data_IF_284891321240
#
_entry.id   IF_284891321240
#
_cell.length_a   1.000
_cell.length_b   1.000
_cell.length_c   1.000
_cell.angle_alpha   90.00
_cell.angle_beta   90.00
_cell.angle_gamma   90.00
#
_symmetry.space_group_name_H-M   'P 1'
#
loop_
_entity.id
_entity.type
_entity.pdbx_description
1 polymer ?
#
# COMPACT_ATOMS: atom_id res chain seq x y z
N UNK A 1 5.03 -4.45 41.22
CA UNK A 1 6.46 -3.96 40.98
C UNK A 1 7.07 -3.50 39.61
N UNK A 2 7.24 -2.16 39.39
CA UNK A 2 7.04 -1.35 38.33
C UNK A 2 8.14 -1.82 37.42
N UNK A 3 7.57 -2.86 36.71
CA UNK A 3 8.33 -2.70 34.95
C UNK A 3 8.46 -1.80 34.09
N UNK A 4 9.62 -1.12 34.58
CA UNK A 4 9.97 0.05 33.25
C UNK A 4 9.46 -0.22 32.11
N UNK A 5 9.08 0.40 30.99
CA UNK A 5 8.65 0.38 30.10
C UNK A 5 10.24 0.58 29.52
N UNK A 6 10.81 -0.10 28.45
CA UNK A 6 11.78 0.72 27.40
C UNK A 6 10.96 1.77 26.80
N UNK A 7 11.76 3.37 26.95
CA UNK A 7 11.44 4.05 25.76
C UNK A 7 12.09 3.67 24.79
N UNK A 8 12.18 2.82 23.75
CA UNK A 8 12.20 2.72 22.44
C UNK A 8 12.50 4.10 21.36
N UNK A 9 13.77 4.32 21.84
CA UNK A 9 14.16 5.59 20.91
C UNK A 9 14.07 5.28 19.38
N UNK A 10 12.94 5.65 18.54
CA UNK A 10 12.78 5.13 17.17
C UNK A 10 13.85 6.24 16.45
N UNK A 11 15.32 5.07 16.34
CA UNK A 11 15.85 5.72 15.21
C UNK A 11 15.48 5.14 13.62
N UNK A 12 16.30 6.42 13.00
CA UNK A 12 15.25 6.34 11.49
C UNK A 12 15.22 5.14 10.59
N UNK A 13 16.30 4.32 10.79
CA UNK A 13 16.28 2.94 10.50
C UNK A 13 16.28 1.46 11.06
N UNK A 14 15.58 1.20 12.04
CA UNK A 14 14.63 0.62 12.60
C UNK A 14 13.10 0.28 11.69
N UNK A 15 12.52 -0.98 11.23
CA UNK A 15 11.51 -1.23 10.79
C UNK A 15 10.99 -1.74 11.65
N UNK A 16 10.51 -0.87 12.33
CA UNK A 16 9.75 -1.35 13.93
C UNK A 16 7.76 -1.13 12.78
N UNK A 17 7.67 -2.47 13.68
CA UNK A 17 6.20 -2.26 13.41
C UNK A 17 4.68 -1.45 13.97
N UNK A 18 4.64 -0.79 13.53
CA UNK A 18 3.37 -0.10 13.74
C UNK A 18 1.99 -0.03 13.62
N UNK A 19 0.93 0.43 14.41
CA UNK A 19 -0.20 0.01 14.28
C UNK A 19 -0.65 1.66 13.08
N UNK A 20 -1.94 1.63 12.65
CA UNK A 20 -2.14 2.69 11.40
C UNK A 20 -2.07 4.05 12.41
N UNK A 21 -1.90 4.31 13.29
CA UNK A 21 -1.79 5.23 14.16
C UNK A 21 0.20 5.72 14.16
N UNK A 22 0.90 4.98 13.96
CA UNK A 22 1.83 5.07 14.27
C UNK A 22 2.73 4.50 15.73
N UNK A 23 1.78 4.20 16.49
CA UNK A 23 2.25 3.87 17.57
C UNK A 23 3.33 2.24 17.34
N UNK A 24 3.93 2.03 18.26
CA UNK A 24 5.17 0.64 18.24
C UNK A 24 4.18 -0.30 18.08
N UNK A 25 4.29 -1.55 17.63
CA UNK A 25 3.70 -3.10 17.93
C UNK A 25 4.91 -3.64 18.87
N UNK A 26 4.43 -4.07 20.05
CA UNK A 26 5.97 -4.81 20.69
C UNK A 26 5.46 -6.62 20.45
N UNK A 27 4.31 -7.44 20.67
CA UNK A 27 3.93 -8.52 19.88
C UNK A 27 2.66 -8.17 18.43
N UNK A 28 2.94 -9.24 17.69
CA UNK A 28 1.97 -9.34 16.69
C UNK A 28 1.72 -11.29 16.14
N UNK A 29 2.09 -11.56 17.45
CA UNK A 29 1.79 -13.15 17.13
C UNK A 29 0.52 -13.75 18.09
N UNK A 30 0.09 -12.80 19.13
CA UNK A 30 -0.55 -12.72 20.20
C UNK A 30 -1.62 -12.12 20.57
N UNK A 31 -2.87 -12.44 20.74
CA UNK A 31 -4.25 -11.30 21.14
C UNK A 31 -3.74 -11.06 23.09
N UNK A 32 -4.18 -9.54 23.38
CA UNK A 32 -4.81 -9.46 24.65
C UNK A 32 -5.85 -10.24 25.24
N UNK A 33 -5.39 -11.06 26.18
CA UNK A 33 -6.08 -11.72 26.74
C UNK A 33 -6.25 -11.40 28.25
N UNK A 34 -7.38 -11.98 28.89
CA UNK A 34 -7.55 -11.74 30.30
C UNK A 34 -6.72 -13.00 30.91
N UNK A 35 -5.89 -13.38 30.64
CA UNK A 35 -4.51 -14.44 31.27
C UNK A 35 -4.18 -15.87 30.06
N UNK A 36 -3.52 -16.01 30.35
CA UNK A 36 -3.06 -16.86 29.08
C UNK A 36 -3.90 -17.59 28.89
N UNK A 37 -5.29 -18.44 29.31
CA UNK A 37 -5.94 -19.15 28.83
C UNK A 37 -7.52 -18.53 28.67
N UNK A 38 -7.57 -17.10 28.82
CA UNK A 38 -8.26 -16.14 28.98
C UNK A 38 -9.27 -15.79 27.68
N UNK A 39 -10.26 -15.33 27.64
CA UNK A 39 -10.90 -14.62 26.68
C UNK A 39 -10.35 -12.45 25.97
N UNK A 40 -9.75 -12.91 24.70
CA UNK A 40 -10.09 -11.64 23.71
C UNK A 40 -10.59 -10.45 24.33
N UNK A 41 -9.65 -9.05 25.00
CA UNK A 41 -10.19 -8.05 25.32
C UNK A 41 -10.75 -7.11 25.04
N UNK A 42 -11.72 -6.23 23.83
CA UNK A 42 -11.92 -5.21 23.65
C UNK A 42 -10.53 -4.11 23.28
N UNK A 43 -10.35 -4.23 24.28
CA UNK A 43 -9.15 -2.98 24.41
C UNK A 43 -7.94 -3.25 23.70
N UNK A 44 -7.97 -4.21 22.99
CA UNK A 44 -7.46 -4.50 22.31
C UNK A 44 -7.06 -4.27 20.66
N UNK A 45 -6.24 -2.87 20.51
CA UNK A 45 -6.91 -1.77 19.91
C UNK A 45 -5.99 -2.41 18.34
N UNK A 46 -4.92 -2.54 18.63
CA UNK A 46 -3.76 -3.31 17.85
C UNK A 46 -4.30 -4.45 16.70
N UNK A 47 -5.14 -5.54 17.35
CA UNK A 47 -6.15 -6.71 17.21
C UNK A 47 -7.10 -6.09 15.74
N UNK A 48 -7.48 -5.07 16.53
CA UNK A 48 -8.97 -4.79 16.14
C UNK A 48 -8.40 -3.90 15.04
N UNK A 49 -7.74 -2.99 14.92
CA UNK A 49 -6.96 -2.20 13.47
C UNK A 49 -6.78 -3.07 12.11
N UNK A 50 -5.95 -4.24 12.94
CA UNK A 50 -5.15 -4.79 12.11
C UNK A 50 -6.51 -6.14 11.28
N UNK A 51 -7.41 -6.40 11.87
CA UNK A 51 -8.77 -7.02 11.35
C UNK A 51 -9.53 -6.16 10.70
N UNK A 52 -10.27 -4.83 10.66
CA UNK A 52 -10.36 -4.11 10.44
C UNK A 52 -10.01 -3.45 9.42
N UNK A 53 -8.90 -3.56 9.09
CA UNK A 53 -8.24 -3.24 7.92
C UNK A 53 -8.09 -4.48 6.84
N UNK A 54 -7.53 -5.76 6.97
CA UNK A 54 -7.87 -7.02 6.63
C UNK A 54 -9.49 -7.19 5.94
N UNK A 55 -10.49 -7.16 6.80
CA UNK A 55 -11.73 -7.04 6.25
C UNK A 55 -12.38 -6.20 5.17
N UNK A 56 -11.55 -5.65 4.87
CA UNK A 56 -11.86 -4.02 3.95
C UNK A 56 -10.94 -4.13 2.66
N UNK A 57 -10.19 -5.42 3.08
CA UNK A 57 -9.06 -4.80 1.70
C UNK A 57 -9.98 -5.14 0.33
N UNK A 58 -10.96 -5.49 0.47
CA UNK A 58 -11.47 -5.92 -0.92
C UNK A 58 -12.54 -4.98 -1.59
N UNK A 59 -12.08 -4.39 -2.79
CA UNK A 59 -12.75 -3.40 -3.44
C UNK A 59 -13.65 -4.09 -4.60
N UNK A 60 -14.60 -3.60 -5.34
CA UNK A 60 -15.39 -4.29 -6.02
C UNK A 60 -14.54 -4.39 -7.81
N UNK A 61 -14.54 -5.56 -8.00
CA UNK A 61 -13.97 -5.88 -9.60
C UNK A 61 -14.70 -4.60 -10.47
N UNK A 62 -13.61 -4.46 -11.88
CA UNK A 62 -14.33 -4.02 -12.87
C UNK A 62 -15.72 -5.11 -13.73
N UNK A 63 -16.40 -4.37 -14.02
CA UNK A 63 -18.06 -5.47 -14.36
C UNK A 63 -17.17 -6.07 -15.77
N UNK A 64 -16.20 -5.62 -17.08
CA UNK A 64 -15.70 -6.42 -17.86
C UNK A 64 -14.11 -6.17 -17.33
N UNK A 65 -13.45 -6.70 -18.36
CA UNK A 65 -11.38 -6.91 -17.93
C UNK A 65 -11.11 -6.94 -16.20
N UNK A 66 -12.02 -7.96 -15.52
CA UNK A 66 -11.37 -8.05 -14.23
C UNK A 66 -10.12 -8.31 -14.10
N UNK A 67 -9.96 -9.14 -14.72
CA UNK A 67 -8.33 -9.99 -14.52
C UNK A 67 -7.22 -8.97 -15.35
N UNK A 68 -6.30 -8.38 -14.94
CA UNK A 68 -5.48 -7.92 -15.87
C UNK A 68 -3.90 -7.45 -15.12
N UNK A 69 -2.85 -7.28 -16.03
CA UNK A 69 -1.89 -7.02 -15.50
C UNK A 69 -0.99 -5.71 -15.70
N UNK A 70 -0.58 -4.71 -15.22
CA UNK A 70 -0.27 -3.81 -15.87
C UNK A 70 1.46 -3.47 -15.50
N UNK A 71 2.17 -2.81 -16.52
CA UNK A 71 3.33 -2.10 -16.85
C UNK A 71 3.76 -0.50 -16.54
N UNK A 72 5.02 -0.40 -16.29
CA UNK A 72 5.33 0.74 -16.11
C UNK A 72 5.97 0.87 -17.63
N UNK A 73 6.09 2.03 -18.58
CA UNK A 73 6.84 2.40 -19.35
C UNK A 73 6.97 3.79 -19.75
N UNK A 74 7.78 4.42 -21.18
CA UNK A 74 7.34 5.32 -21.73
C UNK A 74 7.50 5.21 -23.00
N UNK A 75 6.46 6.38 -23.67
CA UNK A 75 6.53 6.19 -25.25
C UNK A 75 6.72 7.22 -25.70
N UNK A 76 7.99 6.97 -27.30
CA UNK A 76 8.34 7.74 -27.53
C UNK A 76 7.86 7.83 -28.93
N UNK A 77 7.77 8.94 -29.47
CA UNK A 77 7.60 8.99 -31.48
C UNK A 77 8.92 9.03 -32.17
N UNK A 78 8.75 8.60 -32.94
CA UNK A 78 10.09 8.69 -34.20
C UNK A 78 10.24 9.71 -35.10
N UNK A 79 8.87 10.01 -35.49
CA UNK A 79 8.47 11.23 -35.97
C UNK A 79 7.21 11.95 -36.18
N UNK A 80 8.04 13.86 -36.40
CA UNK A 80 7.18 14.72 -36.58
C UNK A 80 5.55 14.14 -36.96
N UNK A 81 4.90 14.24 -36.06
CA UNK A 81 3.23 14.59 -36.43
C UNK A 81 2.37 16.02 -36.69
N UNK A 82 3.38 16.98 -36.50
CA UNK A 82 2.66 17.95 -35.88
C UNK A 82 2.03 18.78 -37.26
N UNK A 83 2.05 18.17 -38.20
CA UNK A 83 1.07 18.40 -39.55
C UNK A 83 0.02 18.14 -39.73
N UNK A 84 -0.44 16.56 -38.71
CA UNK A 84 -1.61 15.85 -38.34
C UNK A 84 -2.38 15.86 -37.97
N UNK A 85 -1.66 16.55 -36.19
CA UNK A 85 -2.34 16.26 -34.67
C UNK A 85 -1.37 17.61 -34.34
N UNK A 86 -2.50 18.76 -32.91
CA UNK A 86 -1.97 18.99 -32.20
C UNK A 86 -1.44 18.58 -30.70
N UNK A 87 -1.68 17.30 -30.38
CA UNK A 87 -1.32 16.07 -29.51
C UNK A 87 0.00 16.73 -29.47
N UNK A 88 0.33 17.21 -27.93
CA UNK A 88 1.58 17.92 -27.52
C UNK A 88 2.68 16.34 -27.45
N UNK A 89 2.46 15.05 -27.05
CA UNK A 89 3.25 13.78 -26.72
C UNK A 89 3.82 13.52 -28.54
N UNK A 90 3.23 14.09 -29.42
CA UNK A 90 3.52 13.61 -30.99
C UNK A 90 4.04 14.82 -31.38
N UNK A 91 4.55 15.57 -30.61
CA UNK A 91 4.88 16.55 -31.61
C UNK A 91 6.75 16.95 -31.73
N UNK A 92 7.37 16.54 -31.51
CA UNK A 92 8.83 16.36 -31.54
C UNK A 92 9.03 14.67 -31.07
N UNK A 93 10.21 14.43 -32.26
CA UNK A 93 11.01 13.23 -31.55
C UNK A 93 12.04 12.89 -30.58
N UNK A 94 12.17 12.40 -29.49
CA UNK A 94 13.03 12.35 -28.16
C UNK A 94 12.07 12.52 -26.71
N UNK A 95 10.79 13.07 -27.08
CA UNK A 95 9.83 12.75 -26.03
C UNK A 95 9.87 12.21 -25.35
N UNK A 96 10.20 11.37 -24.64
CA UNK A 96 9.49 10.31 -23.19
C UNK A 96 8.38 10.53 -22.63
N UNK A 97 7.44 10.16 -22.97
CA UNK A 97 6.39 10.50 -22.03
C UNK A 97 6.10 9.06 -21.59
N UNK A 98 5.65 9.41 -20.06
CA UNK A 98 5.44 8.17 -19.18
C UNK A 98 4.22 8.04 -19.67
N UNK A 99 4.29 6.51 -19.35
CA UNK A 99 3.07 5.65 -19.96
C UNK A 99 2.40 4.37 -18.33
N UNK A 100 1.35 4.17 -18.39
CA UNK A 100 1.53 2.49 -17.94
C UNK A 100 0.07 2.01 -18.55
N UNK A 101 0.89 0.58 -18.93
CA UNK A 101 -0.38 -0.06 -19.73
C UNK A 101 -1.30 -1.01 -18.71
N UNK A 102 -2.07 -1.12 -19.06
CA UNK A 102 -2.94 -1.97 -18.11
C UNK A 102 -3.72 -3.38 -19.12
N UNK A 103 -3.41 -4.30 -19.39
CA UNK A 103 -3.56 -5.37 -20.29
C UNK A 103 -4.76 -6.70 -19.15
N UNK A 104 -5.94 -7.17 -20.16
CA UNK A 104 -7.07 -7.38 -19.38
C UNK A 104 -7.54 -8.31 -20.42
N UNK A 105 -8.01 -9.67 -20.27
CA UNK A 105 -8.83 -10.49 -20.93
C UNK A 105 -10.32 -10.23 -20.73
#
# INVERSE_FOLDING_TARGET
MVQSAPVILATPNSNVLTTGNGNPVDDNQNSMTAGEFGPILLQDFHLIDKIGHFDRERIPERVVHAKGGGAHGHFEVTADLSKLTCAKFLQKPGIKTPIFARFST
#
